data_IF_617625373221
#
_entry.id   IF_617625373221
#
_cell.length_a   1.000
_cell.length_b   1.000
_cell.length_c   1.000
_cell.angle_alpha   90.00
_cell.angle_beta   90.00
_cell.angle_gamma   90.00
#
_symmetry.space_group_name_H-M   'P 1'
#
loop_
_entity.id
_entity.type
_entity.pdbx_description
1 polymer ?
#
# COMPACT_ATOMS: atom_id res chain seq x y z
N UNK A 1 -29.54 -0.22 58.46
CA UNK A 1 -28.60 0.57 57.92
C UNK A 1 -27.77 0.28 56.94
N UNK A 2 -28.27 0.15 55.99
CA UNK A 2 -27.93 -0.03 54.17
C UNK A 2 -26.29 0.32 54.16
N UNK A 3 -25.07 -0.01 53.91
CA UNK A 3 -24.08 0.09 53.37
C UNK A 3 -23.89 -0.99 51.99
N UNK A 4 -24.44 -0.28 50.45
CA UNK A 4 -24.07 -0.30 49.35
C UNK A 4 -22.79 0.22 49.02
N UNK A 5 -21.85 -0.82 49.23
CA UNK A 5 -20.72 -0.05 48.45
C UNK A 5 -20.55 -0.29 47.34
N UNK A 6 -20.50 0.89 46.54
CA UNK A 6 -20.59 1.38 45.28
C UNK A 6 -19.19 0.75 44.90
N UNK A 7 -19.05 -0.21 43.87
CA UNK A 7 -17.73 -1.12 43.86
C UNK A 7 -18.02 -0.22 42.26
N UNK A 8 -17.11 0.74 42.27
CA UNK A 8 -16.75 1.15 41.01
C UNK A 8 -16.34 0.71 39.44
N UNK A 9 -16.99 -0.06 38.94
CA UNK A 9 -16.58 -1.14 37.94
C UNK A 9 -16.28 -0.29 36.87
N UNK A 10 -14.76 0.05 37.05
CA UNK A 10 -14.18 0.42 35.74
C UNK A 10 -13.99 -0.63 34.77
N UNK A 11 -15.11 -1.20 34.06
CA UNK A 11 -15.37 -2.01 32.76
C UNK A 11 -14.05 -1.02 32.10
N UNK A 12 -12.61 -1.84 31.79
CA UNK A 12 -12.20 -1.09 30.90
C UNK A 12 -12.55 -1.12 29.77
N UNK A 13 -13.23 -0.37 28.96
CA UNK A 13 -14.47 0.11 27.81
C UNK A 13 -13.16 0.09 26.82
N UNK A 14 -13.16 0.31 26.19
CA UNK A 14 -12.39 -0.26 25.07
C UNK A 14 -12.72 1.07 23.89
N UNK A 15 -13.39 2.88 24.60
CA UNK A 15 -13.95 3.57 24.30
C UNK A 15 -13.47 3.85 22.57
N UNK A 16 -12.02 3.50 22.11
CA UNK A 16 -11.69 3.64 21.16
C UNK A 16 -11.99 2.99 19.93
N UNK A 17 -12.60 1.25 20.28
CA UNK A 17 -13.46 0.66 19.49
C UNK A 17 -15.07 0.40 19.33
N UNK A 18 -15.78 1.31 20.48
CA UNK A 18 -16.80 1.56 20.52
C UNK A 18 -17.39 2.74 19.10
N UNK A 19 -16.68 3.21 18.19
CA UNK A 19 -17.46 3.97 17.01
C UNK A 19 -17.69 3.33 15.89
N UNK A 20 -18.20 3.47 15.19
CA UNK A 20 -18.74 2.96 13.83
C UNK A 20 -17.14 2.29 12.70
N UNK A 21 -17.23 1.70 12.02
CA UNK A 21 -16.29 0.97 11.36
C UNK A 21 -15.77 1.86 10.55
N UNK A 22 -16.76 2.98 9.84
CA UNK A 22 -16.41 4.23 8.96
C UNK A 22 -15.11 4.90 9.60
N UNK A 23 -15.34 5.44 11.30
CA UNK A 23 -14.80 6.33 11.45
C UNK A 23 -13.86 5.70 12.12
N UNK A 24 -13.58 4.20 12.61
CA UNK A 24 -12.23 3.44 12.78
C UNK A 24 -11.13 3.59 11.31
N UNK A 25 -11.89 3.66 10.14
CA UNK A 25 -10.91 3.63 9.08
C UNK A 25 -10.67 5.09 8.95
N UNK A 26 -11.10 5.82 8.88
CA UNK A 26 -11.06 7.25 8.62
C UNK A 26 -9.72 7.41 9.77
N UNK A 27 -9.83 6.86 11.26
CA UNK A 27 -9.09 7.20 12.04
C UNK A 27 -7.43 6.27 11.69
N UNK A 28 -7.44 5.12 11.27
CA UNK A 28 -6.31 4.14 10.52
C UNK A 28 -5.90 5.20 10.01
N UNK A 29 -6.52 5.61 8.52
CA UNK A 29 -6.15 6.30 7.48
C UNK A 29 -5.05 7.97 7.87
N UNK A 30 -5.04 8.08 8.96
CA UNK A 30 -4.55 8.85 9.23
C UNK A 30 -3.21 8.52 10.63
N UNK A 31 -3.44 7.38 10.65
CA UNK A 31 -2.05 6.77 11.76
C UNK A 31 -0.92 6.09 10.45
N UNK A 32 0.20 6.04 11.25
CA UNK A 32 1.12 5.02 10.76
C UNK A 32 0.91 4.10 10.65
N UNK A 33 1.38 3.51 9.02
CA UNK A 33 1.00 1.93 8.55
C UNK A 33 1.85 0.88 10.10
N UNK A 34 3.00 1.61 10.71
CA UNK A 34 3.43 0.23 11.69
C UNK A 34 3.02 0.05 12.76
N UNK A 35 2.04 1.36 12.88
CA UNK A 35 0.72 1.72 14.27
C UNK A 35 0.02 0.79 13.98
N UNK A 36 -0.96 0.91 12.62
CA UNK A 36 -1.61 0.06 12.11
C UNK A 36 -2.23 -1.42 12.48
N UNK A 37 -0.50 -1.82 11.57
CA UNK A 37 -0.27 -3.64 12.00
C UNK A 37 0.12 -4.38 13.70
N UNK A 38 0.28 -3.15 14.77
CA UNK A 38 -0.30 -3.45 16.06
C UNK A 38 -1.44 -3.36 16.55
N UNK A 39 -2.28 -2.37 16.09
CA UNK A 39 -4.01 -2.32 16.19
C UNK A 39 -4.16 -3.80 16.79
N UNK A 40 -4.70 -4.75 15.99
CA UNK A 40 -5.33 -6.17 15.74
C UNK A 40 -4.80 -6.55 17.16
N UNK A 41 -3.58 -5.97 18.47
CA UNK A 41 -3.29 -6.85 19.10
C UNK A 41 -3.94 -6.06 20.54
N UNK A 42 -4.90 -4.90 20.21
CA UNK A 42 -5.33 -4.44 21.40
C UNK A 42 -7.04 -4.66 21.81
N UNK A 43 -7.76 -5.37 20.34
CA UNK A 43 -9.11 -5.29 20.63
C UNK A 43 -9.14 -6.48 19.29
N UNK A 44 -10.59 -7.58 19.36
CA UNK A 44 -11.01 -8.17 18.43
C UNK A 44 -11.64 -7.12 17.22
N UNK A 45 -11.80 -5.95 17.62
CA UNK A 45 -12.83 -4.99 16.57
C UNK A 45 -11.65 -4.50 16.16
N UNK A 46 -10.31 -3.87 16.64
CA UNK A 46 -9.34 -3.48 15.97
C UNK A 46 -8.71 -4.17 14.50
N UNK A 47 -8.72 -5.96 15.30
CA UNK A 47 -8.15 -6.85 14.42
C UNK A 47 -8.79 -6.84 12.91
N UNK A 48 -10.37 -6.45 13.20
CA UNK A 48 -11.56 -7.20 12.22
C UNK A 48 -11.27 -5.72 11.25
N UNK A 49 -10.92 -4.51 11.93
CA UNK A 49 -10.88 -3.17 11.10
C UNK A 49 -9.93 -2.76 10.07
N UNK A 50 -8.38 -3.54 10.77
CA UNK A 50 -6.63 -3.54 10.51
C UNK A 50 -6.99 -4.88 9.45
N UNK A 51 -7.84 -6.05 9.66
CA UNK A 51 -8.02 -6.95 8.34
C UNK A 51 -8.57 -6.64 7.49
N UNK A 52 -9.42 -5.88 7.34
CA UNK A 52 -10.67 -4.55 6.28
C UNK A 52 -9.52 -3.79 5.87
N UNK A 53 -8.75 -3.51 6.31
CA UNK A 53 -7.78 -2.05 5.46
C UNK A 53 -8.01 -1.86 4.37
N UNK A 54 -8.48 -0.48 4.01
CA UNK A 54 -8.59 -0.59 2.50
C UNK A 54 -7.29 0.44 1.94
N UNK A 55 -6.20 0.88 2.72
CA UNK A 55 -5.25 1.39 2.05
C UNK A 55 -3.90 1.24 2.98
N UNK A 56 -2.73 0.92 2.17
CA UNK A 56 -1.49 1.02 2.35
C UNK A 56 -0.47 2.19 2.12
N UNK A 57 0.21 2.59 3.08
CA UNK A 57 0.87 3.59 2.96
C UNK A 57 1.95 3.85 3.53
N UNK A 58 3.24 3.00 2.74
CA UNK A 58 4.25 3.02 3.18
C UNK A 58 5.02 4.85 2.71
N UNK A 59 5.25 5.36 3.75
CA UNK A 59 6.07 6.59 3.50
C UNK A 59 7.37 6.60 4.26
N UNK A 60 8.60 7.13 2.87
CA UNK A 60 9.62 7.42 3.26
C UNK A 60 10.42 7.38 4.78
N UNK A 61 9.53 8.33 5.60
CA UNK A 61 9.92 8.61 6.77
C UNK A 61 9.42 7.28 7.94
N UNK A 62 8.62 6.75 7.60
CA UNK A 62 8.54 5.34 8.60
C UNK A 62 9.58 4.32 8.11
N UNK A 63 10.80 4.37 7.13
CA UNK A 63 11.18 3.32 6.83
C UNK A 63 13.07 3.91 6.37
N UNK A 64 13.15 5.04 6.84
CA UNK A 64 14.42 5.34 5.88
C UNK A 64 15.48 4.44 6.36
N UNK A 65 15.46 4.27 7.59
CA UNK A 65 16.50 3.84 8.52
C UNK A 65 16.62 1.71 8.12
N UNK A 66 15.93 1.74 7.34
CA UNK A 66 15.58 0.21 7.17
C UNK A 66 16.48 -0.25 5.98
N UNK A 67 17.00 -1.69 6.30
CA UNK A 67 17.46 -2.43 5.17
C UNK A 67 16.38 -2.58 3.97
N UNK A 68 16.48 -3.01 3.12
CA UNK A 68 15.52 -3.58 1.93
C UNK A 68 14.78 -4.86 2.49
N UNK A 69 15.62 -5.53 2.60
CA UNK A 69 14.70 -7.00 3.09
C UNK A 69 13.91 -7.00 4.50
N UNK A 70 14.68 -6.00 5.09
CA UNK A 70 13.36 -5.49 6.57
C UNK A 70 11.95 -5.30 6.09
N UNK A 71 12.35 -4.53 4.91
CA UNK A 71 11.10 -3.50 4.33
C UNK A 71 10.22 -4.50 3.90
N UNK A 72 11.19 -5.43 2.67
CA UNK A 72 10.07 -6.08 1.88
C UNK A 72 9.39 -7.24 3.16
N UNK A 73 10.04 -8.29 4.16
CA UNK A 73 9.31 -9.00 5.16
C UNK A 73 8.20 -8.31 5.48
N UNK A 74 8.36 -7.00 6.23
CA UNK A 74 7.20 -6.13 6.66
C UNK A 74 5.98 -5.81 5.88
N UNK A 75 6.32 -5.89 4.66
CA UNK A 75 5.11 -5.67 3.54
C UNK A 75 4.86 -6.99 3.15
N UNK A 76 5.23 -7.80 3.09
CA UNK A 76 4.50 -9.23 3.03
C UNK A 76 3.98 -9.65 4.37
N UNK A 77 4.07 -9.18 5.09
CA UNK A 77 3.55 -9.40 6.80
C UNK A 77 2.35 -8.88 6.39
N UNK A 78 2.43 -7.75 5.91
CA UNK A 78 1.07 -6.75 5.86
C UNK A 78 0.06 -7.11 5.21
N UNK A 79 0.47 -7.54 4.22
CA UNK A 79 0.04 -8.35 2.55
C UNK A 79 -1.03 -9.58 3.13
N UNK A 80 -0.24 -10.25 4.14
CA UNK A 80 -0.72 -11.92 4.44
C UNK A 80 -1.45 -11.42 5.85
N UNK A 81 -1.66 -10.26 6.39
CA UNK A 81 -2.78 -9.98 7.39
C UNK A 81 -4.38 -9.68 6.73
N UNK A 82 -4.19 -9.01 5.31
CA UNK A 82 -5.67 -8.26 5.50
C UNK A 82 -6.17 -9.41 4.75
N UNK A 83 -7.55 -9.03 5.07
CA UNK A 83 -8.76 -9.81 4.60
C UNK A 83 -8.42 -9.69 2.57
N UNK A 84 -9.38 -10.94 1.69
CA UNK A 84 -9.72 -10.21 0.68
C UNK A 84 -11.00 -9.52 0.17
N UNK A 85 -10.52 -8.21 0.64
CA UNK A 85 -11.50 -7.33 0.82
C UNK A 85 -10.49 -5.85 -0.27
N UNK A 86 -11.45 -5.13 -0.88
CA UNK A 86 -10.77 -4.08 -1.67
C UNK A 86 -9.69 -3.09 -1.23
N UNK A 87 -8.59 -2.88 -1.92
CA UNK A 87 -7.57 -1.98 -1.73
C UNK A 87 -8.08 -1.06 -2.22
N UNK A 88 -8.56 0.05 -1.99
CA UNK A 88 -8.86 1.57 -2.30
C UNK A 88 -7.14 2.39 -3.01
N UNK A 89 -6.63 2.38 -1.86
CA UNK A 89 -4.82 3.10 -2.21
C UNK A 89 -3.65 1.93 -1.91
N UNK A 90 -2.74 1.83 -3.31
CA UNK A 90 -1.85 1.60 -2.86
C UNK A 90 -0.61 2.52 -3.25
N UNK A 91 0.33 2.75 -1.83
CA UNK A 91 1.47 3.76 -1.64
C UNK A 91 2.79 3.07 -1.55
N UNK A 92 3.54 3.56 -2.07
CA UNK A 92 4.86 2.57 -1.55
C UNK A 92 5.63 3.62 -2.70
N UNK A 93 6.26 4.33 -1.16
CA UNK A 93 7.54 5.52 -1.28
C UNK A 93 8.92 5.14 -0.71
N UNK A 94 10.08 4.53 -1.66
CA UNK A 94 11.13 4.03 -1.12
C UNK A 94 12.19 4.55 -1.29
N UNK A 95 13.37 5.35 -0.46
CA UNK A 95 14.04 5.73 -0.37
C UNK A 95 15.49 5.63 0.48
N UNK A 96 15.37 4.20 0.51
CA UNK A 96 16.11 3.46 1.46
C UNK A 96 17.64 2.96 1.22
N UNK A 97 18.80 3.12 2.05
CA UNK A 97 20.47 3.30 1.47
C UNK A 97 20.58 1.76 0.24
N UNK A 98 19.67 0.90 -0.05
CA UNK A 98 19.58 0.13 -1.01
C UNK A 98 18.65 -0.13 -2.04
N UNK A 99 18.52 -0.15 -3.00
CA UNK A 99 16.84 -0.43 -3.97
C UNK A 99 16.41 -1.85 -3.60
N UNK A 100 14.87 -1.46 -3.66
CA UNK A 100 14.34 -2.97 -3.14
C UNK A 100 14.28 -4.14 -4.57
N UNK A 101 13.95 -5.14 -3.87
CA UNK A 101 14.07 -6.50 -5.12
C UNK A 101 12.86 -6.00 -6.30
N UNK A 102 13.06 -6.44 -7.08
CA UNK A 102 11.84 -5.94 -8.26
C UNK A 102 10.68 -6.81 -8.18
N UNK A 103 11.21 -8.15 -7.99
CA UNK A 103 10.31 -9.40 -7.60
C UNK A 103 9.20 -9.59 -6.68
N UNK A 104 10.00 -8.35 -5.54
CA UNK A 104 8.81 -8.07 -4.37
C UNK A 104 7.81 -6.80 -4.73
N UNK A 105 8.35 -5.81 -5.53
CA UNK A 105 7.56 -4.79 -5.65
C UNK A 105 6.44 -4.80 -7.11
N UNK A 106 7.45 -5.93 -7.75
CA UNK A 106 6.03 -6.24 -8.52
C UNK A 106 4.76 -7.43 -8.13
N UNK A 107 5.16 -8.15 -7.37
CA UNK A 107 4.29 -8.64 -6.18
C UNK A 107 3.30 -7.75 -5.59
N UNK A 108 3.75 -6.59 -4.84
CA UNK A 108 3.10 -5.85 -4.04
C UNK A 108 2.14 -5.21 -5.23
N UNK A 109 2.84 -4.55 -5.79
CA UNK A 109 1.69 -3.82 -7.68
C UNK A 109 0.91 -4.84 -7.78
N UNK A 110 0.84 -6.43 -7.83
CA UNK A 110 0.15 -6.86 -8.90
C UNK A 110 -0.99 -7.57 -7.65
N UNK A 111 -0.25 -7.45 -6.50
CA UNK A 111 -1.96 -7.54 -5.24
C UNK A 111 -2.56 -6.56 -5.13
N UNK A 112 -1.81 -5.46 -4.99
CA UNK A 112 -2.91 -4.34 -5.19
C UNK A 112 -4.39 -4.11 -6.22
N UNK A 113 -3.65 -4.50 -7.26
CA UNK A 113 -4.19 -4.62 -8.90
C UNK A 113 -5.16 -5.78 -8.64
N UNK A 114 -4.86 -7.03 -8.07
CA UNK A 114 -6.07 -8.01 -8.03
C UNK A 114 -7.02 -7.55 -6.94
N UNK A 115 -7.29 -6.73 -6.06
CA UNK A 115 -7.70 -6.30 -5.18
C UNK A 115 -8.30 -4.81 -5.43
N UNK A 116 -8.74 -5.11 -6.47
CA UNK A 116 -9.82 -3.53 -7.11
C UNK A 116 -8.91 -2.53 -7.00
N UNK A 117 -7.73 -2.01 -7.19
CA UNK A 117 -7.08 -0.86 -6.64
C UNK A 117 -7.55 0.63 -7.13
N UNK A 118 -7.99 1.49 -6.57
CA UNK A 118 -8.00 2.73 -7.28
C UNK A 118 -6.62 4.01 -7.54
N UNK A 119 -5.81 4.02 -6.46
CA UNK A 119 -4.88 4.75 -6.22
C UNK A 119 -3.92 3.65 -6.38
N UNK A 120 -3.06 3.69 -7.36
CA UNK A 120 -1.38 3.17 -7.33
C UNK A 120 0.01 4.99 -7.51
N UNK A 121 0.39 4.94 -6.32
CA UNK A 121 1.14 5.49 -5.85
C UNK A 121 2.92 4.96 -5.88
N UNK A 122 3.69 4.75 -6.86
CA UNK A 122 5.12 4.68 -6.65
C UNK A 122 6.41 5.45 -6.83
N UNK A 123 6.72 5.23 -5.55
CA UNK A 123 7.79 6.60 -5.49
C UNK A 123 9.46 5.47 -5.39
N UNK A 124 10.33 5.22 -6.19
CA UNK A 124 11.12 4.55 -6.52
C UNK A 124 12.62 5.07 -6.59
N UNK A 125 13.98 5.29 -5.92
CA UNK A 125 14.73 6.16 -6.25
C UNK A 125 16.22 5.48 -7.52
N UNK A 126 16.12 4.12 -7.70
CA UNK A 126 16.74 3.18 -8.01
C UNK A 126 16.05 1.49 -8.54
N UNK A 127 15.81 1.75 -10.04
CA UNK A 127 14.75 0.66 -10.17
C UNK A 127 15.19 0.08 -11.50
N UNK A 128 14.82 -1.63 -12.05
CA UNK A 128 14.69 -1.65 -13.28
C UNK A 128 13.37 -2.34 -13.53
N UNK A 129 13.40 -2.18 -15.04
CA UNK A 129 12.16 -1.20 -15.32
C UNK A 129 10.96 -2.33 -15.69
N UNK A 130 10.94 -2.98 -15.10
CA UNK A 130 9.55 -4.44 -15.28
C UNK A 130 8.47 -4.24 -14.92
N UNK A 131 8.87 -3.89 -13.63
CA UNK A 131 7.92 -4.36 -11.94
C UNK A 131 6.52 -4.40 -12.58
N UNK A 132 6.00 -3.35 -13.44
CA UNK A 132 4.30 -3.09 -12.78
C UNK A 132 3.93 -4.62 -14.06
N UNK A 133 3.03 -5.38 -12.96
CA UNK A 133 2.34 -6.41 -13.65
C UNK A 133 1.68 -5.75 -15.06
N UNK A 134 1.29 -6.68 -16.19
CA UNK A 134 0.66 -6.07 -17.14
C UNK A 134 -1.45 -5.96 -16.31
N UNK A 135 -2.00 -6.55 -15.27
CA UNK A 135 -2.57 -6.58 -14.55
C UNK A 135 -3.21 -5.09 -14.44
N UNK A 136 -2.05 -4.36 -13.77
CA UNK A 136 -2.60 -2.98 -13.65
C UNK A 136 -3.13 -1.97 -15.18
N UNK A 137 -2.41 -2.32 -16.19
CA UNK A 137 -2.67 -1.51 -17.12
C UNK A 137 -4.17 -2.18 -17.77
N UNK A 138 -5.09 -3.46 -17.18
CA UNK A 138 -6.09 -3.30 -17.78
C UNK A 138 -7.43 -3.53 -16.54
N UNK A 139 -7.15 -2.92 -15.72
CA UNK A 139 -7.45 -2.93 -14.56
C UNK A 139 -8.65 -1.75 -14.69
N UNK A 140 -10.35 -2.28 -14.68
CA UNK A 140 -11.23 -1.13 -14.91
C UNK A 140 -11.24 -0.85 -13.68
N UNK A 141 -10.73 -0.73 -12.27
CA UNK A 141 -10.52 0.14 -10.92
C UNK A 141 -9.95 1.14 -10.57
N UNK A 142 -8.44 1.19 -11.31
CA UNK A 142 -7.52 2.24 -11.73
C UNK A 142 -8.15 3.79 -12.03
N UNK A 143 -7.66 4.62 -11.04
CA UNK A 143 -8.29 5.82 -11.33
C UNK A 143 -7.11 6.77 -11.34
N UNK A 144 -6.24 6.18 -10.68
CA UNK A 144 -4.99 7.70 -10.24
C UNK A 144 -3.87 6.26 -10.25
N UNK A 145 -3.01 6.45 -11.43
CA UNK A 145 -1.54 6.19 -11.82
C UNK A 145 -0.26 7.03 -11.59
N UNK A 146 0.27 6.92 -10.60
CA UNK A 146 1.59 7.77 -10.31
C UNK A 146 2.63 6.75 -9.94
N UNK A 147 3.47 7.41 -10.90
CA UNK A 147 5.21 6.13 -10.97
C UNK A 147 5.97 7.53 -11.44
N UNK A 148 7.03 7.50 -10.30
CA UNK A 148 8.21 8.25 -10.11
C UNK A 148 9.52 7.69 -9.90
N UNK A 149 10.23 7.27 -10.94
CA UNK A 149 11.54 6.15 -10.90
C UNK A 149 12.52 7.79 -10.71
N UNK A 150 13.71 7.23 -10.18
CA UNK A 150 15.26 7.98 -9.61
C UNK A 150 15.79 7.42 -11.26
N UNK A 151 16.81 8.36 -11.78
CA UNK A 151 17.70 7.83 -12.95
C UNK A 151 18.06 6.62 -13.14
N UNK A 152 17.84 6.02 -14.25
CA UNK A 152 18.29 4.80 -14.55
C UNK A 152 19.79 4.59 -14.76
N UNK A 153 20.12 3.91 -13.67
CA UNK A 153 21.65 3.58 -14.01
C UNK A 153 22.49 3.14 -15.60
N UNK A 154 23.01 4.13 -16.06
CA UNK A 154 23.83 3.90 -17.47
C UNK A 154 23.89 2.43 -18.07
N UNK A 155 22.87 2.61 -19.04
CA UNK A 155 22.45 1.39 -19.86
C UNK A 155 21.17 0.27 -19.81
N UNK A 156 20.48 0.57 -18.88
CA UNK A 156 18.88 0.48 -18.95
C UNK A 156 18.15 1.13 -20.27
N UNK A 157 17.37 0.33 -21.13
CA UNK A 157 16.36 0.19 -22.09
C UNK A 157 15.29 1.05 -20.80
N UNK A 158 14.19 1.88 -21.93
CA UNK A 158 13.66 2.66 -21.10
C UNK A 158 12.06 1.67 -20.70
N UNK A 159 11.20 2.15 -19.92
CA UNK A 159 9.80 1.43 -19.69
C UNK A 159 9.01 1.20 -20.54
N UNK A 160 9.18 -0.09 -21.30
CA UNK A 160 8.07 -0.47 -22.49
C UNK A 160 6.68 -0.76 -21.52
N UNK A 161 5.89 0.11 -21.68
CA UNK A 161 4.52 -0.12 -21.78
C UNK A 161 3.98 -1.27 -22.83
N UNK A 162 3.68 -1.78 -21.66
CA UNK A 162 2.16 -3.19 -22.49
C UNK A 162 1.47 -2.78 -23.75
N UNK A 163 1.93 -3.56 -25.03
CA UNK A 163 1.07 -3.41 -26.05
C UNK A 163 -0.30 -3.32 -26.21
N UNK A 164 -1.36 -3.65 -24.61
CA UNK A 164 -2.67 -3.57 -24.20
C UNK A 164 -2.60 -2.68 -23.45
N UNK A 165 -3.14 -1.66 -23.42
CA UNK A 165 -3.52 -0.58 -22.45
C UNK A 165 -5.10 -0.57 -22.39
N UNK A 166 -6.08 -1.07 -21.47
CA UNK A 166 -7.12 -0.46 -20.96
C UNK A 166 -7.37 -0.25 -19.61
N UNK A 167 -7.72 1.13 -19.63
CA UNK A 167 -7.57 1.86 -18.31
C UNK A 167 -9.53 2.66 -17.90
N UNK A 168 -10.59 1.85 -17.99
CA UNK A 168 -11.25 3.12 -18.35
C UNK A 168 -11.72 3.54 -17.54
N UNK A 169 -11.37 3.29 -15.90
CA UNK A 169 -11.71 4.36 -15.11
C UNK A 169 -10.48 5.33 -14.73
N UNK A 170 -9.40 5.55 -15.72
CA UNK A 170 -8.43 6.35 -15.06
C UNK A 170 -8.36 7.81 -15.28
N UNK A 171 -8.61 8.65 -14.63
CA UNK A 171 -8.48 9.80 -14.45
C UNK A 171 -7.37 11.05 -14.20
N UNK A 172 -6.19 10.04 -13.68
CA UNK A 172 -4.87 10.66 -13.22
C UNK A 172 -3.79 9.68 -13.95
N UNK A 173 -2.79 10.34 -14.42
CA UNK A 173 -1.66 9.36 -14.94
C UNK A 173 -0.34 10.28 -14.93
N UNK A 174 0.58 9.67 -14.00
CA UNK A 174 1.72 10.71 -13.90
C UNK A 174 2.79 9.66 -13.77
N UNK A 175 3.93 10.17 -14.63
CA UNK A 175 5.11 9.43 -15.33
C UNK A 175 6.34 10.03 -15.50
N UNK A 176 7.28 9.84 -14.27
CA UNK A 176 8.17 10.67 -14.58
C UNK A 176 9.91 9.93 -14.54
N UNK A 177 10.24 10.24 -15.23
CA UNK A 177 11.83 9.49 -15.99
C UNK A 177 11.51 8.24 -16.35
N UNK A 178 10.14 7.99 -17.34
CA UNK A 178 10.16 6.82 -17.78
C UNK A 178 10.29 7.31 -19.38
N UNK A 179 11.45 6.37 -19.90
CA UNK A 179 12.03 6.29 -21.35
C UNK A 179 10.99 5.86 -21.86
N UNK A 180 9.71 5.84 -23.03
CA UNK A 180 8.98 4.63 -23.41
C UNK A 180 9.52 4.46 -24.73
N UNK A 181 9.84 3.63 -25.21
CA UNK A 181 10.02 2.80 -26.05
C UNK A 181 9.00 2.23 -27.14
N UNK A 182 9.27 2.92 -28.44
CA UNK A 182 8.35 2.34 -29.43
C UNK A 182 9.49 1.33 -29.73
N UNK A 183 8.51 -0.35 -29.67
CA UNK A 183 8.92 -1.53 -30.44
C UNK A 183 8.56 -1.18 -31.69
N UNK A 184 9.21 -0.97 -32.73
CA UNK A 184 8.69 -0.63 -33.95
C UNK A 184 8.27 -2.37 -34.55
N UNK A 185 7.59 -2.33 -34.58
CA UNK A 185 6.85 -3.40 -35.41
C UNK A 185 7.87 -3.45 -36.65
N UNK A 186 8.51 -4.25 -36.84
CA UNK A 186 8.99 -4.98 -37.72
C UNK A 186 8.62 -6.48 -37.85
#
# INVERSE_FOLDING_TARGET
MESTDDQGMDSGIDWISVPPTEILHNILSLVRIRTVVRMPRLSMRWRQVCEALQFIRLTRREFQHWKAEKFARFVNYLLLLRARVDLHTFQLRWYGPSPLDYNDVRMWVGYAAKHNVKVIDVVLEAYDQDFLPCCVFISPFLQELNLQFGEASHGHVGFVLPHKINLPSLKKLNLSEVEVSQLSLD
#
